data_IF_242258913865
#
_entry.id   IF_242258913865
#
_cell.length_a   1.000
_cell.length_b   1.000
_cell.length_c   1.000
_cell.angle_alpha   90.00
_cell.angle_beta   90.00
_cell.angle_gamma   90.00
#
_symmetry.space_group_name_H-M   'P 1'
#
loop_
_entity.id
_entity.type
_entity.pdbx_description
1 polymer ?
#
# COMPACT_ATOMS: atom_id res chain seq x y z
N UNK A 1 -12.73 24.24 -8.59
CA UNK A 1 -11.90 23.15 -9.30
C UNK A 1 -11.16 22.28 -7.90
N UNK A 2 -10.05 23.17 -7.48
CA UNK A 2 -9.47 22.53 -6.14
C UNK A 2 -9.92 21.89 -5.42
N UNK A 3 -11.25 22.11 -4.97
CA UNK A 3 -12.23 21.32 -3.54
C UNK A 3 -12.06 19.54 -4.04
N UNK A 4 -12.75 19.30 -5.00
CA UNK A 4 -12.79 17.76 -5.74
C UNK A 4 -11.39 17.17 -5.59
N UNK A 5 -10.56 17.73 -6.19
CA UNK A 5 -9.02 17.21 -6.73
C UNK A 5 -8.77 16.97 -4.60
N UNK A 6 -8.63 17.81 -3.66
CA UNK A 6 -8.17 18.00 -2.62
C UNK A 6 -8.77 16.30 -1.66
N UNK A 7 -10.41 16.43 -1.76
CA UNK A 7 -11.26 15.79 -1.39
C UNK A 7 -10.66 13.75 -1.85
N UNK A 8 -10.75 14.00 -3.39
CA UNK A 8 -10.22 12.64 -3.75
C UNK A 8 -8.69 12.27 -3.75
N UNK A 9 -7.88 13.09 -3.81
CA UNK A 9 -6.59 12.57 -2.98
C UNK A 9 -6.61 12.12 -1.38
N UNK A 10 -7.12 13.11 -0.63
CA UNK A 10 -7.35 12.88 0.89
C UNK A 10 -7.95 11.29 0.62
N UNK A 11 -9.05 11.10 -0.17
CA UNK A 11 -9.69 9.74 -0.46
C UNK A 11 -8.47 8.93 -0.38
N UNK A 12 -7.57 8.36 -1.60
CA UNK A 12 -6.27 7.74 -2.12
C UNK A 12 -5.54 7.81 -1.01
N UNK A 13 -5.29 8.63 -0.33
CA UNK A 13 -4.13 8.79 0.60
C UNK A 13 -4.37 8.09 1.54
N UNK A 14 -5.48 7.28 1.83
CA UNK A 14 -6.51 6.71 2.78
C UNK A 14 -6.50 4.97 2.24
N UNK A 15 -6.88 4.61 1.21
CA UNK A 15 -7.59 3.48 0.09
C UNK A 15 -6.36 3.13 -0.06
N UNK A 16 -5.00 3.52 -0.48
CA UNK A 16 -3.80 3.08 -1.13
C UNK A 16 -3.52 2.16 0.29
N UNK A 17 -3.12 3.23 1.18
CA UNK A 17 -2.56 2.04 2.53
C UNK A 17 -3.43 1.12 2.91
N UNK A 18 -4.31 0.98 2.83
CA UNK A 18 -5.88 -0.23 3.48
C UNK A 18 -5.69 -1.13 2.26
N UNK A 19 -5.64 -0.83 1.02
CA UNK A 19 -5.25 -1.65 0.18
C UNK A 19 -3.91 -2.74 -0.06
N UNK A 20 -3.18 -2.56 0.46
CA UNK A 20 -1.70 -2.95 0.71
C UNK A 20 -1.59 -3.64 1.74
N UNK A 21 -2.33 -3.34 3.07
CA UNK A 21 -2.82 -3.91 4.36
C UNK A 21 -2.89 -5.29 4.04
N UNK A 22 -4.21 -4.72 3.14
CA UNK A 22 -5.18 -6.19 3.03
C UNK A 22 -4.84 -7.26 2.01
N UNK A 23 -3.70 -6.88 1.21
CA UNK A 23 -2.70 -7.53 0.79
C UNK A 23 -2.13 -8.64 1.16
N UNK A 24 -1.54 -8.05 2.20
CA UNK A 24 -0.43 -8.46 3.22
C UNK A 24 -0.82 -9.66 3.80
N UNK A 25 -2.16 -9.40 4.69
CA UNK A 25 -3.27 -9.83 5.65
C UNK A 25 -3.66 -11.25 4.65
N UNK A 26 -4.25 -11.36 3.37
CA UNK A 26 -4.83 -11.99 2.46
C UNK A 26 -3.28 -13.23 1.95
N UNK A 27 -1.99 -12.58 1.97
CA UNK A 27 -0.94 -13.57 1.90
C UNK A 27 -0.80 -14.54 3.12
N UNK A 28 -0.77 -13.63 4.60
CA UNK A 28 -0.51 -14.24 5.58
C UNK A 28 -1.70 -15.72 5.71
N UNK A 29 -3.00 -15.19 5.16
CA UNK A 29 -4.31 -16.31 5.56
C UNK A 29 -3.84 -16.69 4.60
N UNK A 30 -3.45 -17.20 3.06
CA UNK A 30 -3.58 -18.04 2.41
C UNK A 30 -1.76 -19.19 2.71
N UNK A 31 -0.73 -18.49 3.17
CA UNK A 31 0.14 -19.00 3.65
C UNK A 31 0.21 -19.85 4.87
N UNK A 32 -0.60 -19.39 5.70
CA UNK A 32 -1.31 -20.60 6.82
C UNK A 32 -2.28 -21.48 6.69
N UNK A 33 -3.61 -21.52 5.46
CA UNK A 33 -4.05 -22.43 4.87
C UNK A 33 -3.05 -23.66 4.05
N UNK A 34 -1.91 -23.06 3.60
CA UNK A 34 -1.17 -24.06 3.02
C UNK A 34 -0.44 -25.06 4.09
N UNK A 35 0.13 -23.94 4.91
CA UNK A 35 1.02 -24.84 6.43
C UNK A 35 -0.29 -25.87 6.76
N UNK A 36 -1.17 -25.61 7.03
CA UNK A 36 -2.40 -26.45 7.08
C UNK A 36 -2.46 -27.34 6.46
N UNK A 37 -2.74 -27.59 5.14
CA UNK A 37 -3.04 -28.36 3.76
C UNK A 37 -1.15 -29.46 3.66
N UNK A 38 -0.61 -28.81 4.39
CA UNK A 38 0.98 -29.33 3.74
C UNK A 38 0.98 -30.75 5.17
N UNK A 39 0.56 -29.80 6.40
CA UNK A 39 0.35 -30.79 7.81
C UNK A 39 -0.27 -32.24 7.56
N UNK A 40 -2.01 -31.91 7.13
CA UNK A 40 -2.73 -32.57 6.65
C UNK A 40 -2.02 -33.53 5.65
N UNK A 41 -1.05 -33.46 5.24
CA UNK A 41 -1.06 -34.57 4.11
C UNK A 41 0.07 -35.30 4.65
N UNK A 42 0.52 -34.73 5.76
CA UNK A 42 1.55 -35.58 6.72
C UNK A 42 1.33 -36.33 7.48
N UNK A 43 0.53 -35.81 8.47
CA UNK A 43 -0.82 -36.41 9.38
C UNK A 43 -1.54 -37.61 9.28
N UNK A 44 -1.89 -37.33 7.92
CA UNK A 44 -3.06 -38.28 7.78
C UNK A 44 -2.70 -39.80 7.34
N UNK A 45 -2.61 -40.53 8.16
CA UNK A 45 -2.10 -42.23 8.12
C UNK A 45 -3.05 -42.64 6.78
N UNK A 46 -2.15 -43.40 6.09
CA UNK A 46 -2.78 -44.09 4.78
C UNK A 46 -3.49 -43.53 3.48
N UNK A 47 -3.71 -42.30 3.74
CA UNK A 47 -3.37 -41.35 2.24
C UNK A 47 -1.90 -41.17 1.58
N UNK A 48 -2.18 -41.85 0.51
CA UNK A 48 -1.17 -41.30 -0.49
C UNK A 48 -0.56 -39.78 -0.41
N UNK A 49 0.85 -39.72 -0.41
CA UNK A 49 1.26 -38.30 -0.85
C UNK A 49 1.09 -37.74 -2.21
N UNK A 50 0.54 -38.62 -3.01
CA UNK A 50 0.00 -37.74 -4.45
C UNK A 50 -1.71 -37.01 -3.88
N UNK A 51 -1.97 -37.61 -2.78
CA UNK A 51 -3.50 -36.99 -2.50
C UNK A 51 -3.08 -35.47 -2.25
N UNK A 52 -3.69 -34.65 -2.31
CA UNK A 52 -3.51 -32.69 -1.94
C UNK A 52 -2.52 -32.32 -3.01
N UNK A 53 -1.67 -32.97 -3.85
CA UNK A 53 -0.28 -32.02 -4.38
C UNK A 53 -1.48 -31.31 -5.16
N UNK A 54 -2.41 -31.46 -5.48
CA UNK A 54 -3.27 -30.47 -6.51
C UNK A 54 -3.40 -29.45 -6.02
N UNK A 55 -3.80 -29.53 -4.78
CA UNK A 55 -4.49 -28.71 -3.43
C UNK A 55 -3.28 -27.59 -3.57
N UNK A 56 -1.94 -28.04 -2.82
CA UNK A 56 -0.97 -27.23 -2.85
C UNK A 56 -0.30 -26.80 -4.37
N UNK A 57 -0.79 -26.92 -5.31
CA UNK A 57 0.12 -26.47 -6.26
C UNK A 57 -1.19 -25.33 -6.70
N UNK A 58 -2.14 -25.35 -6.26
CA UNK A 58 -3.33 -24.05 -6.26
C UNK A 58 -3.17 -23.25 -5.07
N UNK A 59 -2.51 -23.49 -4.36
CA UNK A 59 -2.43 -22.60 -2.95
C UNK A 59 -1.09 -21.67 -3.42
N UNK A 60 -0.22 -22.31 -3.78
CA UNK A 60 1.45 -22.00 -4.15
C UNK A 60 0.82 -21.03 -5.53
N UNK A 61 -0.10 -21.35 -6.61
CA UNK A 61 -0.18 -20.26 -7.52
C UNK A 61 -1.48 -18.73 -7.02
N UNK A 62 -2.24 -18.89 -5.76
CA UNK A 62 -2.72 -18.03 -5.23
C UNK A 62 -1.77 -17.31 -4.60
N UNK A 63 -0.29 -17.47 -3.74
CA UNK A 63 0.29 -17.12 -3.21
C UNK A 63 0.87 -15.89 -4.29
N UNK A 64 1.76 -17.01 -5.74
CA UNK A 64 2.28 -15.88 -6.47
C UNK A 64 1.57 -14.61 -7.19
N UNK A 65 0.20 -15.09 -7.34
CA UNK A 65 -0.93 -13.70 -7.72
C UNK A 65 -1.06 -12.92 -6.62
N UNK A 66 -1.16 -13.15 -5.54
CA UNK A 66 -1.13 -12.42 -3.98
C UNK A 66 -0.20 -10.94 -3.84
N UNK A 67 1.73 -11.86 -4.54
CA UNK A 67 2.86 -10.85 -4.80
C UNK A 67 2.55 -10.14 -5.64
N UNK A 68 2.22 -10.75 -6.97
CA UNK A 68 2.18 -10.22 -7.68
C UNK A 68 1.14 -8.24 -8.12
N UNK A 69 0.01 -8.98 -7.25
CA UNK A 69 -0.74 -7.86 -7.25
C UNK A 69 -0.22 -6.82 -6.03
N UNK A 70 0.44 -7.41 -5.22
CA UNK A 70 1.29 -6.66 -4.02
C UNK A 70 2.31 -5.83 -4.97
N UNK A 71 2.90 -6.18 -5.69
CA UNK A 71 4.00 -5.19 -6.58
C UNK A 71 3.50 -4.25 -7.48
N UNK A 72 2.30 -4.88 -7.82
CA UNK A 72 1.19 -3.99 -8.66
C UNK A 72 0.72 -2.77 -8.24
N UNK A 73 0.24 -2.70 -6.86
CA UNK A 73 -0.50 -2.14 -6.23
C UNK A 73 1.04 -0.78 -5.62
N UNK A 74 1.64 -1.42 -4.97
CA UNK A 74 2.93 -0.60 -4.51
C UNK A 74 3.14 0.51 -5.92
N UNK A 75 3.47 0.10 -7.34
CA UNK A 75 3.59 0.89 -8.44
C UNK A 75 2.22 1.74 -8.83
N UNK A 76 1.14 1.47 -8.41
CA UNK A 76 0.25 2.76 -8.21
C UNK A 76 0.42 3.62 -7.00
N UNK A 77 0.69 3.24 -6.28
CA UNK A 77 1.13 3.90 -4.76
C UNK A 77 2.18 4.98 -5.64
N UNK A 78 3.13 4.28 -5.38
CA UNK A 78 4.48 5.61 -6.75
C UNK A 78 3.98 6.46 -7.42
N UNK A 79 3.01 6.07 -8.43
CA UNK A 79 2.76 6.43 -9.69
C UNK A 79 1.51 7.84 -9.06
N UNK A 80 0.65 7.42 -8.32
CA UNK A 80 -0.28 8.56 -7.51
C UNK A 80 0.69 9.15 -6.46
N UNK A 81 1.49 9.04 -6.24
CA UNK A 81 2.47 10.21 -5.03
C UNK A 81 3.35 10.92 -6.08
N UNK A 82 3.16 10.37 -7.34
CA UNK A 82 4.58 11.28 -8.57
C UNK A 82 3.30 12.18 -8.73
N UNK A 83 2.09 11.68 -9.53
CA UNK A 83 0.69 12.76 -9.98
C UNK A 83 0.56 13.59 -8.81
N UNK A 84 1.02 13.10 -7.60
CA UNK A 84 0.00 14.42 -6.42
C UNK A 84 1.82 15.25 -6.29
N UNK A 85 2.59 15.05 -6.58
CA UNK A 85 3.75 16.38 -6.37
C UNK A 85 3.71 16.81 -7.66
N UNK A 86 3.13 16.52 -8.65
CA UNK A 86 3.16 17.37 -10.44
C UNK A 86 1.66 17.91 -10.22
N UNK A 87 0.91 18.08 -9.71
CA UNK A 87 -0.91 18.57 -9.74
C UNK A 87 -0.93 19.30 -8.29
N UNK A 88 0.06 18.70 -7.63
CA UNK A 88 -0.26 19.68 -6.14
C UNK A 88 0.84 19.97 -6.03
N UNK A 89 2.06 20.68 -6.70
CA UNK A 89 2.81 20.82 -6.81
C UNK A 89 2.82 22.63 -6.34
N UNK A 90 3.60 22.78 -5.43
CA UNK A 90 3.70 24.07 -4.93
C UNK A 90 3.14 25.45 -5.21
N UNK A 91 1.69 25.27 -4.55
CA UNK A 91 0.63 26.68 -3.98
C UNK A 91 2.34 27.26 -2.93
N UNK A 92 3.42 27.64 -3.45
CA UNK A 92 4.17 28.80 -2.59
C UNK A 92 3.48 29.64 -3.14
N UNK A 93 2.26 30.16 -3.24
CA UNK A 93 1.69 31.81 -3.17
C UNK A 93 1.56 31.82 -2.01
N UNK A 94 1.18 31.06 -1.37
CA UNK A 94 0.54 31.24 0.51
C UNK A 94 1.66 30.89 1.23
N UNK A 95 2.44 31.60 1.37
CA UNK A 95 3.58 31.68 2.51
C UNK A 95 2.32 32.09 3.31
N UNK A 96 1.87 31.76 4.80
CA UNK A 96 1.70 32.51 5.82
C UNK A 96 1.77 33.75 6.36
N UNK A 97 1.33 34.63 5.99
CA UNK A 97 2.04 36.02 6.35
C UNK A 97 2.80 35.97 7.42
N UNK A 98 2.30 35.42 8.62
CA UNK A 98 3.28 34.80 9.60
C UNK A 98 4.43 34.45 9.31
N UNK A 99 5.16 33.47 8.04
CA UNK A 99 6.08 33.48 8.07
C UNK A 99 7.08 34.86 7.59
N UNK A 100 6.56 35.85 7.24
CA UNK A 100 6.98 37.41 7.03
C UNK A 100 7.28 37.89 7.74
N UNK A 101 6.89 37.69 8.83
CA UNK A 101 7.05 38.46 10.03
C UNK A 101 8.17 38.60 11.12
N UNK A 102 9.33 37.59 10.54
CA UNK A 102 10.35 37.10 11.26
C UNK A 102 11.80 38.14 10.35
N UNK A 103 11.60 38.96 9.22
CA UNK A 103 12.80 39.48 8.78
C UNK A 103 12.73 41.04 8.84
N UNK A 104 12.17 41.77 9.87
CA UNK A 104 12.37 43.17 9.71
C UNK A 104 13.56 43.43 10.87
N UNK A 105 14.94 42.95 10.17
CA UNK A 105 16.01 43.76 10.94
C UNK A 105 15.43 44.65 10.69
N UNK A 106 15.87 45.79 12.17
CA UNK A 106 15.45 47.20 12.28
C UNK A 106 16.91 47.30 13.50
N UNK A 107 18.01 47.78 12.14
CA UNK A 107 19.07 48.61 12.96
C UNK A 107 18.93 50.42 12.86
N UNK A 108 19.71 50.67 13.66
CA UNK A 108 19.60 51.98 13.58
C UNK A 108 18.92 53.05 14.85
N UNK A 109 19.16 53.52 16.38
CA UNK A 109 19.43 54.52 16.70
C UNK A 109 18.64 55.38 17.36
N UNK A 110 18.02 55.65 18.25
CA UNK A 110 18.63 56.93 18.96
C UNK A 110 18.50 56.66 20.52
#
# INVERSE_FOLDING_TARGET
MSNEIAISAARLARDVPAAELRLDEALIAVSTLMTSAVAARRDVVGVPATKGQATIRRLLKAQIALVDASGDILRVHGALAEIGRETAGYDLHECPSVAQAGTRVQGAAA
#
